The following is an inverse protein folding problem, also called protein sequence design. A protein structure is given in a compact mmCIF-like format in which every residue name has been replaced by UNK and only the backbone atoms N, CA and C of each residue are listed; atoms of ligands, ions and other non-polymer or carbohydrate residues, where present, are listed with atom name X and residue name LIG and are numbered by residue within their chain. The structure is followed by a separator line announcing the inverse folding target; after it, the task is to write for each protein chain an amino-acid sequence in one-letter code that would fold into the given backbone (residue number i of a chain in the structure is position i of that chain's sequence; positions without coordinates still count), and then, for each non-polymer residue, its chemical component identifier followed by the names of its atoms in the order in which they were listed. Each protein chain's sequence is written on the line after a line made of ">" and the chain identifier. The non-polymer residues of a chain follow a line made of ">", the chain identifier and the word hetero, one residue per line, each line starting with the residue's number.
data_IF_129564247856
#
_entry.id   IF_129564247856
#
_cell.length_a   1.000
_cell.length_b   1.000
_cell.length_c   1.000
_cell.angle_alpha   90.00
_cell.angle_beta   90.00
_cell.angle_gamma   90.00
#
_symmetry.space_group_name_H-M   'P 1'
#
loop_
_entity.id
_entity.type
_entity.pdbx_description
1 polymer ?
#
# COMPACT_ATOMS: atom_id res chain seq x y z
N UNK A 1 41.69 -48.03 -63.47
CA UNK A 1 40.82 -48.73 -63.86
C UNK A 1 39.72 -48.93 -62.53
N UNK A 2 38.63 -48.97 -62.94
CA UNK A 2 37.29 -50.02 -62.68
C UNK A 2 37.26 -49.55 -61.27
N UNK A 3 36.20 -48.53 -61.39
CA UNK A 3 34.33 -48.89 -61.41
C UNK A 3 34.10 -49.44 -59.85
N UNK A 4 33.41 -49.10 -59.62
CA UNK A 4 31.84 -49.08 -59.22
C UNK A 4 30.84 -48.30 -58.39
N UNK A 5 29.72 -48.04 -58.86
CA UNK A 5 28.68 -46.94 -58.45
C UNK A 5 27.96 -48.09 -57.40
N UNK A 6 27.39 -47.32 -56.18
CA UNK A 6 26.73 -48.29 -55.33
C UNK A 6 25.42 -46.63 -54.65
N UNK A 7 24.10 -47.26 -55.49
CA UNK A 7 23.27 -46.26 -54.50
C UNK A 7 23.01 -47.23 -53.40
N UNK A 8 22.17 -46.83 -52.53
CA UNK A 8 21.74 -46.93 -51.24
C UNK A 8 20.76 -45.87 -50.50
N UNK A 9 19.43 -45.97 -51.00
CA UNK A 9 17.96 -45.25 -50.11
C UNK A 9 18.48 -44.37 -49.23
N UNK A 10 17.40 -43.53 -49.26
CA UNK A 10 17.38 -42.79 -48.23
C UNK A 10 16.01 -43.22 -47.29
N UNK A 11 16.65 -42.86 -45.97
CA UNK A 11 15.77 -43.43 -45.47
C UNK A 11 15.02 -42.25 -44.06
N UNK A 12 13.79 -41.38 -44.98
CA UNK A 12 13.19 -40.86 -44.21
C UNK A 12 13.10 -41.37 -42.76
N UNK A 13 13.92 -40.18 -41.43
CA UNK A 13 13.61 -40.57 -40.33
C UNK A 13 13.16 -39.27 -40.17
N UNK A 14 11.54 -39.69 -39.66
CA UNK A 14 10.52 -38.54 -38.63
C UNK A 14 10.92 -38.09 -37.36
N UNK A 15 11.54 -37.19 -37.55
CA UNK A 15 11.36 -36.78 -36.27
C UNK A 15 10.62 -36.19 -35.65
N UNK A 16 10.18 -37.19 -34.36
CA UNK A 16 9.04 -36.84 -33.38
C UNK A 16 9.62 -35.85 -32.97
N UNK A 17 9.33 -34.42 -33.20
CA UNK A 17 9.35 -33.30 -31.97
C UNK A 17 8.34 -32.94 -31.16
N UNK A 18 8.71 -34.24 -30.07
CA UNK A 18 8.68 -33.76 -28.74
C UNK A 18 8.49 -32.78 -28.33
N UNK A 19 6.93 -32.14 -28.41
CA UNK A 19 7.03 -30.44 -27.53
C UNK A 19 7.29 -30.85 -26.04
N UNK A 20 8.23 -30.22 -25.48
CA UNK A 20 8.90 -30.64 -24.20
C UNK A 20 7.51 -29.41 -23.67
N UNK A 21 7.03 -30.34 -22.87
CA UNK A 21 5.53 -29.03 -22.15
C UNK A 21 7.05 -28.29 -21.23
N UNK A 22 6.59 -26.99 -21.90
CA UNK A 22 6.95 -25.87 -20.85
C UNK A 22 6.14 -26.27 -20.16
N UNK A 23 6.92 -26.04 -18.20
CA UNK A 23 7.33 -25.90 -16.87
C UNK A 23 7.04 -24.30 -17.21
N UNK A 24 5.53 -24.36 -17.04
CA UNK A 24 5.91 -22.67 -17.33
C UNK A 24 6.27 -22.10 -15.54
N UNK A 25 6.72 -21.29 -15.32
CA UNK A 25 7.73 -21.58 -14.20
C UNK A 25 6.30 -20.50 -13.02
N UNK A 26 6.11 -20.63 -12.07
CA UNK A 26 5.20 -19.83 -11.51
C UNK A 26 5.41 -18.56 -11.41
N UNK A 27 4.28 -17.58 -11.55
CA UNK A 27 4.24 -16.42 -11.43
C UNK A 27 3.93 -15.75 -10.30
N UNK A 28 4.30 -16.41 -9.46
CA UNK A 28 4.23 -15.94 -8.06
C UNK A 28 4.69 -16.48 -7.78
N UNK A 29 5.99 -15.70 -6.82
CA UNK A 29 7.09 -15.93 -5.72
C UNK A 29 6.31 -16.30 -4.73
N UNK A 30 5.52 -15.44 -3.53
CA UNK A 30 4.71 -15.59 -2.54
C UNK A 30 3.66 -15.28 -2.77
N UNK A 31 2.93 -15.92 -1.64
CA UNK A 31 0.94 -15.37 -1.26
C UNK A 31 1.21 -15.14 0.09
N UNK A 32 1.13 -13.89 1.25
CA UNK A 32 0.97 -13.92 2.34
C UNK A 32 -0.20 -13.34 2.99
N UNK A 33 -0.71 -13.98 3.71
CA UNK A 33 -1.99 -13.08 4.78
C UNK A 33 -1.22 -12.48 5.88
N UNK A 34 -1.40 -11.06 5.72
CA UNK A 34 -0.56 -10.08 6.70
C UNK A 34 -1.62 -10.16 8.38
N UNK A 35 -1.09 -9.89 9.37
CA UNK A 35 -1.51 -9.91 10.54
C UNK A 35 -2.81 -8.66 10.56
N UNK A 36 -3.70 -8.99 11.40
CA UNK A 36 -5.08 -8.36 11.84
C UNK A 36 -4.87 -8.57 12.81
N UNK A 37 -4.72 -6.42 13.02
CA UNK A 37 -4.52 -6.13 14.41
C UNK A 37 -5.64 -5.14 14.98
N UNK A 38 -6.73 -5.54 16.16
CA UNK A 38 -7.55 -4.40 16.47
C UNK A 38 -7.80 -2.94 16.06
N UNK A 39 -8.14 -2.14 15.91
CA UNK A 39 -8.32 -1.18 15.95
C UNK A 39 -8.02 -0.48 17.31
N UNK A 40 -8.92 -0.75 18.35
CA UNK A 40 -9.00 -0.91 19.90
C UNK A 40 -8.48 -1.50 20.89
N UNK A 41 -7.74 -1.02 21.38
CA UNK A 41 -6.50 -2.32 22.14
C UNK A 41 -7.34 -2.65 23.06
N UNK A 42 -8.08 -3.62 23.49
CA UNK A 42 -8.80 -4.33 24.39
C UNK A 42 -9.07 -6.01 24.03
N UNK A 43 -9.45 -6.92 25.24
CA UNK A 43 -9.64 -7.95 25.28
C UNK A 43 -10.21 -8.87 23.76
N UNK A 44 -10.64 -7.82 22.85
CA UNK A 44 -11.10 -8.61 21.59
C UNK A 44 -9.75 -8.95 20.19
N UNK A 45 -8.79 -8.70 20.63
CA UNK A 45 -7.61 -9.06 19.83
C UNK A 45 -7.27 -10.56 20.38
N UNK A 46 -6.99 -10.72 21.34
CA UNK A 46 -7.22 -12.22 21.78
C UNK A 46 -8.25 -13.43 20.92
N UNK A 47 -9.55 -12.73 21.32
CA UNK A 47 -10.60 -13.22 20.65
C UNK A 47 -10.48 -13.50 19.15
N UNK A 48 -10.12 -12.52 18.78
CA UNK A 48 -9.61 -12.41 16.95
C UNK A 48 -8.55 -13.54 16.67
N UNK A 49 -7.83 -13.51 17.34
CA UNK A 49 -6.02 -14.41 17.74
C UNK A 49 -6.74 -15.99 18.04
N UNK A 50 -7.67 -16.15 18.33
CA UNK A 50 -8.07 -17.04 18.76
C UNK A 50 -8.82 -17.73 17.80
N UNK A 51 -10.05 -17.03 16.72
CA UNK A 51 -10.74 -17.17 15.90
C UNK A 51 -9.26 -17.83 14.82
N UNK A 52 -8.88 -16.94 14.26
CA UNK A 52 -8.07 -17.09 13.57
C UNK A 52 -7.23 -18.91 13.72
N UNK A 53 -6.49 -18.88 14.60
CA UNK A 53 -6.16 -19.99 15.02
C UNK A 53 -7.09 -21.42 15.45
N UNK A 54 -8.33 -21.01 15.42
CA UNK A 54 -9.83 -22.43 15.28
C UNK A 54 -9.58 -22.34 13.64
N UNK A 55 -9.47 -21.36 12.71
CA UNK A 55 -9.67 -22.12 11.32
C UNK A 55 -10.69 -21.37 11.16
N UNK A 56 -11.52 -20.48 11.90
CA UNK A 56 -12.83 -20.32 11.86
C UNK A 56 -13.18 -19.43 10.30
N UNK A 57 -14.23 -19.78 9.46
CA UNK A 57 -14.61 -18.66 8.26
C UNK A 57 -13.77 -17.61 8.26
N UNK A 58 -13.21 -17.15 7.32
CA UNK A 58 -12.55 -15.26 7.50
C UNK A 58 -14.68 -14.74 7.43
N UNK A 59 -15.15 -15.20 6.54
CA UNK A 59 -15.80 -14.53 6.66
C UNK A 59 -16.94 -13.96 7.34
N UNK A 60 -17.03 -14.97 8.86
CA UNK A 60 -17.48 -14.97 10.26
C UNK A 60 -16.24 -14.21 11.20
N UNK A 61 -15.33 -13.94 10.87
CA UNK A 61 -14.30 -13.43 11.25
C UNK A 61 -14.65 -11.92 11.14
N UNK A 62 -14.34 -11.53 10.05
CA UNK A 62 -14.80 -10.35 9.44
C UNK A 62 -15.96 -9.11 9.87
N UNK A 63 -16.88 -10.58 10.05
CA UNK A 63 -18.47 -9.80 10.46
C UNK A 63 -18.09 -9.20 12.21
N UNK A 64 -17.52 -9.73 12.86
CA UNK A 64 -17.01 -9.95 13.98
C UNK A 64 -15.90 -8.71 14.15
N UNK A 65 -15.16 -8.46 13.29
CA UNK A 65 -14.07 -7.42 13.63
C UNK A 65 -15.66 -6.03 13.21
N UNK A 66 -15.91 -6.20 12.14
CA UNK A 66 -16.88 -5.01 12.12
C UNK A 66 -18.08 -4.42 12.84
N UNK A 67 -18.79 -5.91 12.97
CA UNK A 67 -19.71 -5.45 14.78
C UNK A 67 -19.34 -5.29 15.58
N UNK A 68 -18.09 -5.38 16.14
CA UNK A 68 -17.97 -6.03 17.56
C UNK A 68 -16.90 -5.17 18.04
N UNK A 69 -15.79 -4.72 16.85
CA UNK A 69 -14.45 -4.51 17.15
C UNK A 69 -14.01 -3.02 16.40
N UNK A 70 -15.44 -2.54 15.80
CA UNK A 70 -15.20 -1.41 15.25
C UNK A 70 -13.70 -1.03 13.90
N UNK A 71 -13.07 -2.29 13.69
CA UNK A 71 -12.27 -2.24 12.66
C UNK A 71 -11.16 -3.24 12.52
N UNK A 72 -9.73 -2.53 12.21
CA UNK A 72 -8.66 -3.61 11.75
C UNK A 72 -7.66 -2.82 11.26
N UNK A 73 -6.76 -2.97 11.91
CA UNK A 73 -5.01 -2.39 11.09
C UNK A 73 -4.08 -3.59 10.43
N UNK A 74 -4.01 -3.52 9.69
CA UNK A 74 -2.96 -5.34 8.84
C UNK A 74 -1.91 -4.09 8.17
N UNK A 75 -0.98 -4.11 9.25
CA UNK A 75 0.39 -3.92 8.61
C UNK A 75 0.99 -5.25 7.36
N UNK A 76 1.66 -4.59 6.58
CA UNK A 76 2.28 -5.90 5.58
C UNK A 76 3.78 -5.06 5.47
N UNK A 77 4.52 -5.65 6.26
CA UNK A 77 6.23 -5.31 5.94
C UNK A 77 6.75 -5.65 4.90
N UNK A 78 7.45 -5.31 4.28
CA UNK A 78 7.78 -6.44 2.97
C UNK A 78 9.17 -6.25 3.41
N UNK A 79 9.55 -7.92 3.52
CA UNK A 79 11.01 -8.82 3.84
C UNK A 79 11.45 -7.82 2.69
N UNK A 80 12.96 -7.64 3.10
CA UNK A 80 14.04 -7.06 2.04
C UNK A 80 15.06 -8.24 1.48
N UNK A 81 14.31 -9.69 1.56
CA UNK A 81 14.62 -11.03 1.07
C UNK A 81 13.93 -11.16 0.01
N UNK A 82 12.70 -10.29 -0.07
CA UNK A 82 11.61 -10.61 -1.23
C UNK A 82 11.47 -9.77 -2.51
N UNK A 83 12.71 -8.68 -2.31
CA UNK A 83 13.19 -7.84 -3.44
C UNK A 83 11.96 -6.69 -3.78
N UNK A 84 10.97 -6.40 -2.84
CA UNK A 84 9.91 -5.41 -3.21
C UNK A 84 10.55 -3.97 -3.19
N UNK A 85 11.70 -3.70 -3.16
CA UNK A 85 11.86 -1.98 -3.36
C UNK A 85 11.37 -1.48 -4.73
N UNK A 86 10.69 -0.47 -4.22
CA UNK A 86 11.04 0.75 -3.87
C UNK A 86 9.98 0.68 -2.83
N UNK A 87 8.58 -0.46 -2.62
CA UNK A 87 7.90 -0.09 -1.75
C UNK A 87 8.67 -0.96 -0.21
N UNK A 88 8.57 -0.51 0.63
CA UNK A 88 8.74 -0.70 2.15
C UNK A 88 7.49 -1.36 2.95
N UNK A 89 6.47 -0.54 3.09
CA UNK A 89 5.29 -1.40 4.29
C UNK A 89 3.93 -0.89 3.23
N UNK A 90 3.08 -1.34 3.13
CA UNK A 90 1.53 -1.11 2.86
C UNK A 90 1.19 -1.38 4.49
N UNK A 91 0.18 -0.47 4.81
CA UNK A 91 -0.91 -0.44 5.88
C UNK A 91 -2.00 -0.23 5.40
N UNK A 92 -3.60 -1.27 5.45
CA UNK A 92 -4.48 -1.03 5.61
C UNK A 92 -5.45 -0.73 6.36
N UNK A 93 -5.36 0.35 6.86
CA UNK A 93 -6.95 0.88 8.26
C UNK A 93 -8.03 0.76 7.66
N UNK A 94 -8.66 0.51 8.41
CA UNK A 94 -10.14 0.23 8.56
C UNK A 94 -10.83 0.33 9.95
N UNK A 95 -11.56 1.51 9.97
CA UNK A 95 -12.40 1.74 11.37
C UNK A 95 -12.97 2.25 11.03
N UNK A 96 -14.19 2.47 12.35
CA UNK A 96 -15.95 2.26 12.43
C UNK A 96 -16.16 2.98 14.02
N UNK A 97 -16.64 4.19 13.38
CA UNK A 97 -16.98 5.53 14.75
C UNK A 97 -18.34 5.36 14.97
N UNK A 98 -19.03 4.22 15.23
CA UNK A 98 -20.36 4.16 15.54
C UNK A 98 -20.71 3.71 16.71
N UNK A 99 -21.75 4.30 17.42
CA UNK A 99 -22.33 4.88 18.73
C UNK A 99 -22.07 4.16 19.65
N UNK A 100 -22.78 2.83 19.57
CA UNK A 100 -22.05 1.99 20.33
C UNK A 100 -20.67 1.83 21.23
N UNK A 101 -19.77 1.67 20.27
CA UNK A 101 -18.32 1.82 20.94
C UNK A 101 -17.64 2.95 21.69
N UNK A 102 -18.61 4.44 21.38
CA UNK A 102 -18.68 5.49 22.13
C UNK A 102 -17.86 5.44 23.52
N UNK A 103 -18.59 4.51 24.55
CA UNK A 103 -17.97 4.10 25.82
C UNK A 103 -16.37 3.83 25.30
N UNK A 104 -16.01 2.78 24.51
CA UNK A 104 -14.77 1.85 24.26
C UNK A 104 -13.63 3.44 24.29
N UNK A 105 -14.59 4.35 22.97
CA UNK A 105 -13.57 5.35 21.84
C UNK A 105 -12.96 6.29 23.32
N UNK A 106 -14.00 6.85 24.11
CA UNK A 106 -13.96 7.72 25.17
C UNK A 106 -13.23 6.81 26.07
N UNK A 107 -12.42 5.61 26.80
CA UNK A 107 -12.19 5.18 27.34
C UNK A 107 -10.34 5.04 27.07
N UNK A 108 -10.39 4.75 25.36
CA UNK A 108 -8.73 4.67 25.01
C UNK A 108 -8.65 5.87 24.23
N UNK A 109 -9.38 7.02 24.25
CA UNK A 109 -8.77 8.45 24.43
C UNK A 109 -8.14 9.18 25.39
N UNK A 110 -8.40 8.29 26.47
CA UNK A 110 -7.63 9.12 27.62
C UNK A 110 -5.99 8.52 27.53
N UNK A 111 -6.01 7.45 26.43
CA UNK A 111 -4.67 6.58 26.47
C UNK A 111 -3.85 6.65 24.84
N UNK A 112 -4.91 6.88 23.70
CA UNK A 112 -4.54 6.74 22.89
C UNK A 112 -5.35 8.02 21.71
N UNK A 113 -4.78 8.72 20.90
CA UNK A 113 -5.56 9.79 20.64
C UNK A 113 -6.26 8.93 19.08
N UNK A 114 -7.19 9.65 18.71
CA UNK A 114 -8.08 9.08 17.36
C UNK A 114 -7.18 9.52 15.98
N UNK A 115 -5.76 8.79 16.17
CA UNK A 115 -5.15 8.88 14.66
C UNK A 115 -3.62 8.85 15.18
N UNK A 116 -2.97 9.74 14.63
CA UNK A 116 -1.65 9.53 14.75
C UNK A 116 -0.97 10.70 15.25
N UNK A 117 -0.73 10.82 16.45
CA UNK A 117 0.05 12.37 17.06
C UNK A 117 1.64 12.59 15.91
N UNK A 118 2.37 13.59 16.62
CA UNK A 118 3.06 14.28 15.56
C UNK A 118 3.98 13.28 15.82
N UNK A 119 4.92 12.75 14.38
CA UNK A 119 5.47 11.49 14.54
C UNK A 119 6.59 12.09 13.73
N UNK A 120 8.16 12.15 13.57
CA UNK A 120 8.66 12.04 12.31
C UNK A 120 8.78 10.83 11.12
N UNK A 121 9.03 11.79 9.95
CA UNK A 121 9.57 10.78 9.18
C UNK A 121 11.17 11.33 8.51
N UNK A 122 11.64 10.66 7.38
CA UNK A 122 13.15 11.14 6.61
C UNK A 122 13.26 9.95 5.87
N UNK A 123 13.53 10.61 4.72
CA UNK A 123 14.04 9.47 3.54
C UNK A 123 13.56 8.26 2.59
N UNK A 124 12.56 9.16 2.94
CA UNK A 124 11.29 8.60 1.64
C UNK A 124 9.45 9.19 1.80
N UNK A 125 8.71 8.34 0.87
CA UNK A 125 7.68 9.04 0.70
C UNK A 125 6.19 7.99 1.72
N UNK A 126 5.19 8.99 1.73
CA UNK A 126 4.16 8.13 2.63
C UNK A 126 2.94 8.57 1.46
N UNK A 127 2.46 7.40 0.93
CA UNK A 127 1.25 7.61 0.10
C UNK A 127 -0.23 7.15 0.70
N UNK A 128 -1.10 8.06 1.00
CA UNK A 128 -1.92 7.76 1.97
C UNK A 128 -3.35 7.93 0.88
N UNK A 129 -3.83 7.01 0.77
CA UNK A 129 -5.19 6.86 0.19
C UNK A 129 -6.18 6.31 0.88
N UNK A 130 -7.43 7.80 1.04
CA UNK A 130 -8.45 7.20 1.54
C UNK A 130 -9.62 6.99 0.84
N UNK A 131 -10.05 5.24 0.79
CA UNK A 131 -11.05 4.25 0.16
C UNK A 131 -12.49 5.07 1.28
N UNK A 132 -12.63 5.06 2.37
CA UNK A 132 -13.66 5.92 2.80
C UNK A 132 -13.13 6.96 4.08
N UNK A 133 -14.26 8.25 4.17
CA UNK A 133 -13.99 8.71 5.40
C UNK A 133 -12.79 9.96 4.76
N UNK A 134 -11.93 10.27 5.54
CA UNK A 134 -10.67 11.13 5.28
C UNK A 134 -9.97 11.81 6.55
N UNK A 135 -8.58 12.10 6.44
CA UNK A 135 -8.15 12.84 7.54
C UNK A 135 -7.77 13.82 7.31
N UNK A 136 -7.44 14.28 8.53
CA UNK A 136 -6.78 15.98 9.42
C UNK A 136 -5.24 15.59 8.70
N UNK A 137 -4.51 16.44 8.43
CA UNK A 137 -3.03 16.73 8.42
C UNK A 137 -2.39 17.99 9.41
N UNK A 138 -1.50 17.95 9.66
CA UNK A 138 -0.86 19.00 10.44
C UNK A 138 0.65 18.73 10.34
N UNK A 139 1.34 19.63 9.84
CA UNK A 139 3.15 19.13 9.49
C UNK A 139 3.86 20.46 10.35
N UNK A 140 5.48 20.03 10.37
CA UNK A 140 6.30 20.73 10.93
C UNK A 140 7.32 22.24 9.97
N UNK A 141 5.92 22.11 8.76
CA UNK A 141 6.42 23.34 7.72
C UNK A 141 5.01 23.75 7.79
N UNK A 142 4.63 24.11 8.74
CA UNK A 142 3.24 24.93 8.88
C UNK A 142 1.88 24.67 7.61
N UNK A 143 2.23 23.10 7.26
CA UNK A 143 1.02 22.85 6.27
C UNK A 143 -0.11 22.07 6.98
N UNK A 144 -1.28 22.14 7.25
CA UNK A 144 -2.79 22.27 7.51
C UNK A 144 -3.71 21.62 6.43
N UNK A 145 -3.55 20.57 6.33
CA UNK A 145 -4.67 20.02 4.61
C UNK A 145 -5.85 19.02 5.60
N UNK A 146 -6.93 18.93 4.80
CA UNK A 146 -8.01 17.94 5.17
C UNK A 146 -8.27 16.88 3.64
N UNK A 147 -8.07 15.67 3.62
CA UNK A 147 -8.45 14.80 2.43
C UNK A 147 -9.39 13.67 2.43
N UNK A 148 -9.80 13.07 1.92
CA UNK A 148 -11.02 12.28 1.87
C UNK A 148 -11.88 11.84 0.61
N UNK A 149 -13.01 11.35 0.70
CA UNK A 149 -13.85 11.13 0.13
C UNK A 149 -15.08 11.67 0.60
N UNK A 150 -15.59 12.52 -0.64
CA UNK A 150 -16.48 13.47 -0.33
C UNK A 150 -15.97 14.95 -0.32
N UNK A 151 -14.66 14.91 -0.37
CA UNK A 151 -13.82 16.23 -0.60
C UNK A 151 -13.05 16.49 -1.89
N UNK A 152 -12.19 17.74 -2.50
CA UNK A 152 -12.02 17.38 -3.53
C UNK A 152 -10.61 16.59 -3.81
N UNK A 153 -10.12 16.47 -2.81
CA UNK A 153 -8.48 15.24 -2.99
C UNK A 153 -9.05 14.06 -1.77
N UNK A 154 -8.59 13.20 -2.24
CA UNK A 154 -9.00 11.85 -1.26
C UNK A 154 -7.14 11.30 -1.48
N UNK A 155 -6.33 11.30 -1.84
CA UNK A 155 -5.00 11.17 -1.44
C UNK A 155 -3.98 12.07 -1.76
N UNK A 156 -3.26 11.75 -0.44
CA UNK A 156 -1.93 12.59 0.37
C UNK A 156 -0.62 11.83 -0.31
N UNK A 157 0.08 12.50 -0.76
CA UNK A 157 1.48 12.27 -1.46
C UNK A 157 2.23 13.21 -0.19
N UNK A 158 3.15 12.63 0.60
CA UNK A 158 4.12 13.04 1.33
C UNK A 158 5.50 12.91 1.27
N UNK A 159 6.89 13.65 0.67
CA UNK A 159 7.88 13.35 0.09
C UNK A 159 8.75 14.10 1.85
N UNK A 160 9.24 13.06 2.57
CA UNK A 160 9.81 13.50 4.27
C UNK A 160 10.96 13.96 3.14
N UNK A 161 12.30 13.73 2.86
CA UNK A 161 13.11 13.80 2.45
C UNK A 161 14.33 14.53 3.50
N UNK A 162 14.70 15.61 3.98
CA UNK A 162 15.42 15.46 4.96
C UNK A 162 15.00 15.24 6.29
N UNK A 163 13.47 15.46 6.52
CA UNK A 163 12.51 15.42 7.56
C UNK A 163 11.80 16.49 7.89
N UNK A 164 10.11 15.63 8.33
CA UNK A 164 8.89 16.04 8.48
C UNK A 164 8.68 15.81 9.70
N UNK A 165 7.76 16.15 10.78
CA UNK A 165 6.64 15.80 11.42
C UNK A 165 5.59 16.49 11.10
N UNK A 166 4.87 15.63 10.99
CA UNK A 166 3.46 15.19 10.83
C UNK A 166 2.63 14.85 11.80
N UNK A 167 0.95 15.04 12.03
CA UNK A 167 -0.15 14.29 12.62
C UNK A 167 -0.97 14.49 11.71
N UNK A 168 -1.63 13.17 11.80
CA UNK A 168 -2.96 12.43 10.83
C UNK A 168 -4.35 12.25 12.10
N UNK A 169 -4.92 12.98 11.90
CA UNK A 169 -6.12 12.04 12.86
C UNK A 169 -7.58 11.97 11.38
N UNK A 170 -8.16 11.28 12.11
CA UNK A 170 -9.36 11.00 11.57
C UNK A 170 -10.43 11.92 11.27
N UNK A 171 -11.08 12.18 10.18
CA UNK A 171 -12.08 12.95 9.65
C UNK A 171 -13.40 12.23 9.89
N UNK A 172 -13.73 11.79 10.92
CA UNK A 172 -14.97 11.26 11.34
C UNK A 172 -16.03 12.49 10.90
N UNK A 173 -16.49 13.21 10.76
CA UNK A 173 -17.36 13.84 10.23
C UNK A 173 -17.68 13.41 8.43
N UNK A 174 -16.64 13.17 8.16
CA UNK A 174 -17.15 13.00 6.70
C UNK A 174 -17.69 11.37 6.53
N UNK A 175 -17.38 10.45 7.71
CA UNK A 175 -18.15 9.28 7.32
C UNK A 175 -17.97 8.80 8.45
N UNK A 176 -18.64 7.88 9.32
CA UNK A 176 -18.43 6.94 10.18
C UNK A 176 -17.68 5.58 10.10
N UNK A 177 -17.50 5.32 8.85
CA UNK A 177 -16.87 4.39 8.00
C UNK A 177 -15.57 4.93 7.54
N UNK A 178 -14.33 4.50 8.10
CA UNK A 178 -13.15 5.36 7.81
C UNK A 178 -12.29 3.90 7.54
N UNK A 179 -11.74 4.22 6.32
CA UNK A 179 -10.75 3.21 5.05
C UNK A 179 -9.54 3.79 4.49
N UNK A 180 -8.36 3.56 4.61
CA UNK A 180 -7.23 3.68 3.83
C UNK A 180 -6.04 2.68 3.67
N UNK A 181 -5.77 2.79 2.67
CA UNK A 181 -3.82 2.23 2.71
C UNK A 181 -3.22 3.25 3.15
N UNK A 182 -1.83 2.98 3.59
CA UNK A 182 -0.79 3.94 3.56
C UNK A 182 0.33 3.00 3.70
N UNK A 183 0.98 3.88 2.08
CA UNK A 183 2.06 3.20 1.39
C UNK A 183 3.26 4.04 2.29
N UNK A 184 4.56 3.10 2.17
CA UNK A 184 5.52 3.37 2.48
C UNK A 184 6.90 3.54 1.42
N UNK A 185 7.36 4.39 0.49
CA UNK A 185 8.03 4.27 -0.63
C UNK A 185 8.92 4.51 -0.59
N UNK A 186 10.11 3.70 -0.36
CA UNK A 186 12.07 4.41 -0.33
C UNK A 186 12.25 4.75 -1.65
N UNK A 187 13.11 6.76 -1.07
CA UNK A 187 13.77 7.30 -1.99
C UNK A 187 14.60 7.43 -2.49
N UNK A 188 14.94 7.28 -3.22
CA UNK A 188 16.27 7.28 -4.25
C UNK A 188 17.77 8.25 -3.00
N UNK A 189 18.83 7.54 -2.91
CA UNK A 189 19.68 8.23 -2.17
C UNK A 189 20.04 9.74 -2.30
N UNK A 190 19.23 10.30 -3.43
CA UNK A 190 20.22 11.68 -3.61
C UNK A 190 18.90 12.38 -3.59
N UNK A 191 17.64 12.00 -2.60
CA UNK A 191 16.34 12.72 -2.83
C UNK A 191 15.92 12.57 -1.10
N UNK A 192 16.93 11.90 -0.77
CA UNK A 192 16.38 11.36 1.04
C UNK A 192 17.08 12.57 1.68
N UNK A 193 17.67 13.78 1.34
CA UNK A 193 17.93 14.51 1.79
C UNK A 193 17.57 16.20 1.64
N UNK A 194 16.19 15.66 0.65
CA UNK A 194 16.08 17.22 -0.57
C UNK A 194 14.90 17.48 0.46
N UNK A 195 14.41 18.77 0.30
CA UNK A 195 13.21 19.51 1.10
C UNK A 195 11.84 18.87 1.28
N UNK A 196 11.57 18.83 2.54
CA UNK A 196 10.27 17.98 2.56
C UNK A 196 9.15 18.24 1.65
N UNK A 197 7.99 17.36 0.90
CA UNK A 197 7.05 18.32 0.22
C UNK A 197 6.09 17.52 0.22
N UNK A 198 4.78 17.87 -0.06
CA UNK A 198 3.60 17.30 0.11
C UNK A 198 2.75 17.74 -0.96
N UNK A 199 1.58 16.95 -1.81
CA UNK A 199 0.58 17.15 -2.67
C UNK A 199 -1.01 16.35 -2.30
N UNK A 200 -1.88 17.21 -2.28
CA UNK A 200 -3.26 16.49 -2.12
C UNK A 200 -3.57 15.89 -4.32
N UNK A 201 -3.73 14.78 -4.39
CA UNK A 201 -4.40 13.90 -5.34
C UNK A 201 -6.07 14.35 -5.79
N UNK A 202 -6.67 14.35 -6.55
CA UNK A 202 -7.92 13.85 -6.84
C UNK A 202 -8.40 13.66 -8.33
N UNK A 203 -9.82 13.47 -8.02
CA UNK A 203 -9.90 12.81 -9.87
C UNK A 203 -9.83 13.89 -10.45
N UNK A 204 -9.47 13.84 -11.71
CA UNK A 204 -8.61 14.61 -12.70
C UNK A 204 -6.92 15.19 -12.51
N UNK A 205 -6.37 15.07 -11.08
CA UNK A 205 -5.84 15.99 -10.88
C UNK A 205 -4.95 14.81 -10.06
N UNK A 206 -3.68 14.21 -10.90
CA UNK A 206 -2.63 12.87 -10.44
C UNK A 206 -3.56 11.93 -10.40
N UNK A 207 -4.91 11.60 -10.93
CA UNK A 207 -5.32 10.31 -10.17
C UNK A 207 -6.78 10.36 -11.92
N UNK A 208 -6.49 9.07 -12.27
CA UNK A 208 -6.99 8.91 -13.31
C UNK A 208 -7.89 7.66 -13.47
N UNK A 209 -9.28 7.85 -13.31
CA UNK A 209 -10.09 6.37 -13.30
C UNK A 209 -10.38 6.15 -15.31
N UNK A 210 -10.42 4.72 -15.12
CA UNK A 210 -10.80 4.16 -16.64
C UNK A 210 -11.23 2.69 -17.08
N UNK A 211 -12.30 2.84 -17.51
CA UNK A 211 -13.04 1.10 -17.29
C UNK A 211 -12.25 0.68 -18.74
N UNK A 212 -11.62 -0.67 -18.28
CA UNK A 212 -10.99 -1.24 -18.73
C UNK A 212 -11.89 -2.84 -19.15
N UNK A 213 -13.06 -2.62 -19.93
CA UNK A 213 -14.41 -3.13 -20.49
C UNK A 213 -14.88 -3.60 -19.29
N UNK A 214 -15.41 -4.92 -19.62
CA UNK A 214 -16.70 -4.57 -19.06
C UNK A 214 -16.66 -5.25 -17.47
N UNK A 215 -17.29 -5.02 -16.53
CA UNK A 215 -16.82 -5.05 -14.96
C UNK A 215 -15.19 -5.09 -14.49
N UNK A 216 -14.45 -4.37 -15.34
CA UNK A 216 -13.05 -3.54 -14.74
C UNK A 216 -13.15 -2.56 -14.97
N UNK A 217 -12.84 -1.86 -13.07
CA UNK A 217 -11.94 -0.55 -13.47
C UNK A 217 -10.65 -0.01 -12.96
N UNK A 218 -9.84 0.20 -13.56
CA UNK A 218 -9.15 1.05 -13.61
C UNK A 218 -8.38 2.38 -12.86
N UNK A 219 -8.09 2.96 -11.56
CA UNK A 219 -7.62 3.87 -10.70
C UNK A 219 -6.45 4.15 -10.85
N UNK A 220 -5.84 5.01 -11.58
CA UNK A 220 -4.04 5.03 -11.41
C UNK A 220 -3.98 6.31 -10.77
N UNK A 221 -2.92 6.19 -9.85
CA UNK A 221 -2.30 6.87 -8.93
C UNK A 221 -0.98 7.45 -9.35
N UNK A 222 -0.81 8.82 -9.80
CA UNK A 222 0.48 9.56 -10.45
C UNK A 222 1.31 10.12 -9.39
N UNK A 223 2.48 9.60 -9.01
CA UNK A 223 3.37 10.57 -8.56
C UNK A 223 3.17 11.92 -9.03
N UNK A 224 3.30 12.72 -8.06
CA UNK A 224 3.51 14.22 -8.32
C UNK A 224 4.23 15.43 -8.42
N UNK A 225 5.90 14.34 -8.76
CA UNK A 225 6.97 15.17 -8.55
C UNK A 225 7.59 14.30 -10.22
N UNK A 226 8.39 14.84 -10.75
CA UNK A 226 9.17 14.72 -11.82
C UNK A 226 10.45 15.38 -11.60
N UNK A 227 11.30 14.98 -10.34
CA UNK A 227 12.17 15.08 -9.58
C UNK A 227 13.40 14.09 -9.47
N UNK A 228 13.30 12.55 -10.58
CA UNK A 228 14.19 11.69 -10.60
C UNK A 228 13.74 10.63 -9.28
N UNK A 229 12.61 10.77 -8.39
CA UNK A 229 12.09 9.98 -7.33
C UNK A 229 12.07 8.75 -7.96
N UNK A 230 11.58 7.97 -6.93
CA UNK A 230 11.14 6.12 -7.29
C UNK A 230 9.70 5.73 -8.24
N UNK A 231 10.48 5.22 -9.29
CA UNK A 231 9.96 4.62 -10.45
C UNK A 231 8.77 3.93 -10.17
N UNK A 232 7.15 3.93 -9.89
CA UNK A 232 6.36 3.51 -9.34
C UNK A 232 5.15 4.06 -9.98
N UNK A 233 4.06 2.73 -10.02
CA UNK A 233 2.94 2.49 -10.48
C UNK A 233 1.92 2.52 -9.28
N UNK A 234 0.64 2.94 -8.73
CA UNK A 234 0.09 2.79 -8.22
C UNK A 234 -1.52 2.63 -8.61
N UNK A 235 -1.93 1.32 -8.46
CA UNK A 235 -3.17 1.68 -9.32
C UNK A 235 -4.33 0.73 -8.34
N UNK A 236 -5.43 0.89 -8.52
CA UNK A 236 -6.51 0.22 -7.63
C UNK A 236 -7.46 -0.46 -8.64
N UNK A 237 -7.84 -1.72 -8.72
CA UNK A 237 -8.54 -2.40 -9.69
C UNK A 237 -10.08 -3.13 -9.12
N UNK A 238 -11.01 -2.51 -9.61
CA UNK A 238 -11.90 -3.12 -8.91
C UNK A 238 -12.68 -3.81 -10.00
N UNK A 239 -13.44 -5.22 -9.86
CA UNK A 239 -13.98 -6.43 -10.51
C UNK A 239 -14.60 -6.38 -10.11
N UNK A 240 -15.79 -6.24 -11.39
CA UNK A 240 -17.03 -6.80 -10.69
C UNK A 240 -17.46 -8.21 -11.69
N UNK A 241 -18.33 -9.13 -11.34
CA UNK A 241 -19.31 -9.75 -12.33
C UNK A 241 -20.33 -9.72 -12.24
N UNK A 242 -21.09 -9.53 -13.93
CA UNK A 242 -22.59 -9.08 -13.97
C UNK A 242 -22.50 -11.17 -14.59
N UNK A 243 -23.84 -10.99 -14.87
CA UNK A 243 -24.59 -12.02 -15.95
C UNK A 243 -24.11 -12.20 -17.41
N UNK A 244 -23.65 -11.20 -17.28
CA UNK A 244 -23.13 -11.12 -18.85
C UNK A 244 -21.69 -10.56 -18.80
N UNK A 245 -20.71 -10.68 -17.84
CA UNK A 245 -19.53 -10.03 -17.70
C UNK A 245 -18.57 -10.64 -16.75
N UNK A 246 -17.32 -11.23 -16.88
CA UNK A 246 -16.41 -11.86 -16.01
C UNK A 246 -15.54 -11.14 -15.23
N UNK A 247 -15.24 -9.91 -15.44
CA UNK A 247 -14.84 -9.20 -15.31
C UNK A 247 -13.34 -9.74 -14.92
N UNK A 248 -12.54 -9.42 -16.02
CA UNK A 248 -11.25 -9.97 -16.45
C UNK A 248 -10.17 -8.58 -16.31
N UNK A 249 -9.34 -8.54 -15.27
CA UNK A 249 -8.42 -6.94 -16.01
C UNK A 249 -6.68 -8.04 -16.60
N UNK A 250 -6.80 -7.04 -17.68
CA UNK A 250 -5.06 -7.59 -17.92
C UNK A 250 -4.26 -6.81 -17.78
N UNK A 251 -2.72 -7.11 -17.29
CA UNK A 251 -2.43 -6.31 -16.12
C UNK A 251 -1.14 -5.88 -17.55
N UNK A 252 -0.48 -4.99 -17.98
CA UNK A 252 0.44 -4.18 -18.45
C UNK A 252 1.85 -3.70 -17.76
N UNK A 253 2.63 -4.15 -17.17
CA UNK A 253 3.81 -3.53 -16.37
C UNK A 253 5.23 -3.58 -17.49
N UNK A 254 5.58 -2.16 -17.14
CA UNK A 254 6.75 -1.69 -17.50
C UNK A 254 8.10 -2.36 -17.28
N UNK A 255 8.63 -2.66 -18.32
CA UNK A 255 9.53 -4.01 -18.11
C UNK A 255 10.64 -3.41 -17.01
N UNK A 256 10.71 -2.15 -16.63
CA UNK A 256 11.97 -1.68 -16.23
C UNK A 256 11.12 -1.84 -14.61
N UNK A 257 9.93 -2.35 -14.06
CA UNK A 257 9.49 -2.03 -13.02
C UNK A 257 9.07 -4.10 -12.90
N UNK A 258 10.44 -4.24 -12.17
CA UNK A 258 10.32 -5.81 -11.63
C UNK A 258 9.99 -6.17 -10.49
N UNK A 259 9.61 -5.05 -9.37
CA UNK A 259 8.83 -5.48 -8.10
C UNK A 259 7.16 -5.32 -8.64
N UNK A 260 6.51 -6.28 -8.29
CA UNK A 260 4.98 -6.29 -8.33
C UNK A 260 4.48 -6.81 -7.27
N UNK A 261 3.39 -5.89 -6.84
CA UNK A 261 2.69 -6.80 -5.58
C UNK A 261 1.33 -6.78 -5.51
N UNK A 262 0.16 -7.78 -5.22
CA UNK A 262 -0.99 -7.40 -5.25
C UNK A 262 -1.37 -7.59 -3.73
N UNK A 263 -2.09 -6.60 -3.32
CA UNK A 263 -3.35 -7.11 -2.11
C UNK A 263 -4.18 -6.87 -2.71
N UNK A 264 -5.61 -7.79 -2.20
CA UNK A 264 -6.56 -8.77 -2.30
C UNK A 264 -7.64 -7.97 -1.41
N UNK A 265 -8.10 -7.02 -1.84
CA UNK A 265 -9.21 -6.53 -0.73
C UNK A 265 -10.63 -7.34 -1.14
N UNK A 266 -11.85 -7.76 -0.44
CA UNK A 266 -13.25 -7.72 -0.57
C UNK A 266 -13.83 -6.65 -1.37
N UNK A 267 -14.76 -6.23 -2.41
CA UNK A 267 -15.32 -5.61 -2.96
C UNK A 267 -16.56 -5.17 -1.99
N UNK A 268 -16.80 -4.51 -2.16
CA UNK A 268 -18.17 -3.43 -1.18
C UNK A 268 -19.30 -4.46 -1.07
N UNK A 269 -19.83 -5.28 -2.07
CA UNK A 269 -21.01 -6.02 -1.38
C UNK A 269 -20.61 -7.46 -1.35
N UNK A 270 -19.61 -7.50 -0.80
CA UNK A 270 -19.08 -8.90 -0.23
C UNK A 270 -19.19 -10.14 -1.21
N UNK A 271 -18.50 -10.97 -1.27
CA UNK A 271 -18.61 -12.40 -2.00
C UNK A 271 -18.01 -12.80 -2.79
N UNK A 272 -16.49 -12.62 -3.37
CA UNK A 272 -15.45 -13.02 -3.57
C UNK A 272 -14.26 -13.51 -2.79
N UNK A 273 -14.00 -15.01 -2.10
CA UNK A 273 -13.04 -15.21 -1.22
C UNK A 273 -11.56 -14.54 -2.12
N UNK A 274 -11.79 -14.28 -3.04
CA UNK A 274 -10.25 -14.11 -3.62
C UNK A 274 -10.04 -14.09 -5.28
N UNK A 275 -9.02 -14.13 -5.56
CA UNK A 275 -8.89 -13.45 -7.10
C UNK A 275 -7.77 -14.74 -7.42
N UNK A 276 -8.05 -15.01 -9.09
CA UNK A 276 -7.31 -16.00 -9.75
C UNK A 276 -6.02 -15.32 -10.84
N UNK A 277 -4.92 -15.25 -10.55
CA UNK A 277 -3.70 -14.91 -11.43
C UNK A 277 -3.90 -15.73 -12.63
N UNK A 278 -3.75 -15.08 -13.91
CA UNK A 278 -3.84 -16.38 -14.93
C UNK A 278 -4.84 -17.24 -14.80
N UNK A 279 -5.72 -17.65 -14.24
CA UNK A 279 -6.78 -18.67 -14.23
C UNK A 279 -5.85 -19.50 -13.43
N UNK A 280 -4.53 -19.47 -12.69
CA UNK A 280 -4.13 -21.15 -12.24
C UNK A 280 -3.79 -20.91 -11.00
N UNK A 281 -3.50 -19.68 -10.36
CA UNK A 281 -3.22 -18.84 -8.80
C UNK A 281 -3.99 -18.34 -8.27
N UNK A 282 -4.54 -18.74 -7.28
CA UNK A 282 -5.10 -18.00 -6.61
C UNK A 282 -5.28 -17.61 -5.12
N UNK A 283 -5.18 -16.23 -5.25
CA UNK A 283 -4.59 -15.04 -4.24
C UNK A 283 -5.88 -14.77 -3.48
N UNK A 284 -6.15 -15.09 -1.76
CA UNK A 284 -7.39 -15.11 -1.13
C UNK A 284 -7.44 -13.57 -0.68
N UNK A 285 -9.15 -13.54 -0.76
CA UNK A 285 -9.16 -11.64 0.32
C UNK A 285 -8.05 -11.50 1.48
N UNK A 286 -7.69 -10.47 1.89
CA UNK A 286 -7.05 -9.96 2.64
C UNK A 286 -5.40 -10.35 2.80
N UNK A 287 -4.92 -10.81 1.43
CA UNK A 287 -3.50 -11.31 1.00
C UNK A 287 -3.06 -10.72 0.27
N UNK A 288 -1.31 -10.59 -0.14
CA UNK A 288 -0.98 -10.17 -0.98
C UNK A 288 -0.05 -10.86 -1.36
N UNK A 289 0.30 -11.07 -3.07
CA UNK A 289 0.95 -11.99 -3.71
C UNK A 289 2.29 -10.96 -4.07
N UNK A 290 3.29 -11.70 -4.07
CA UNK A 290 4.79 -10.94 -4.71
C UNK A 290 4.99 -12.10 -6.20
N UNK A 291 5.23 -11.22 -6.68
CA UNK A 291 4.94 -11.84 -8.37
C UNK A 291 6.68 -12.20 -8.91
N UNK A 292 7.01 -12.98 -9.36
CA UNK A 292 8.09 -13.12 -10.06
C UNK A 292 8.48 -12.10 -10.60
N UNK A 293 10.25 -11.35 -10.33
CA UNK A 293 10.65 -10.65 -11.22
C UNK A 293 10.54 -10.69 -12.91
N UNK A 294 10.57 -9.70 -13.73
CA UNK A 294 10.30 -10.05 -15.18
C UNK A 294 8.96 -10.39 -15.59
N UNK A 295 8.30 -10.11 -14.70
CA UNK A 295 6.58 -10.30 -15.29
C UNK A 295 6.12 -9.15 -16.02
N UNK A 296 5.62 -8.95 -16.98
CA UNK A 296 5.51 -7.56 -17.63
C UNK A 296 3.93 -8.08 -18.18
N UNK A 297 3.44 -9.01 -18.13
CA UNK A 297 1.96 -9.27 -18.43
C UNK A 297 1.13 -10.49 -17.64
N UNK A 298 -0.22 -10.05 -17.46
CA UNK A 298 -0.63 -11.23 -16.57
C UNK A 298 -2.13 -10.71 -16.03
N UNK A 299 -3.17 -11.54 -16.53
CA UNK A 299 -4.48 -11.73 -15.82
C UNK A 299 -5.10 -12.00 -14.70
N UNK A 300 -6.05 -10.53 -14.33
CA UNK A 300 -6.38 -10.65 -12.38
C UNK A 300 -7.79 -11.16 -13.13
N UNK A 301 -8.94 -12.42 -12.58
CA UNK A 301 -10.20 -12.19 -12.38
C UNK A 301 -10.65 -12.98 -11.00
N UNK A 302 -11.97 -13.03 -11.31
CA UNK A 302 -12.81 -13.29 -10.17
C UNK A 302 -12.86 -14.64 -10.34
N UNK A 303 -12.89 -15.72 -8.93
CA UNK A 303 -12.97 -17.15 -9.11
C UNK A 303 -14.52 -17.67 -10.33
N UNK A 304 -14.40 -18.54 -10.75
CA UNK A 304 -15.61 -19.19 -11.77
C UNK A 304 -16.70 -18.96 -10.80
N UNK A 305 -16.65 -19.44 -9.51
CA UNK A 305 -18.02 -19.46 -9.08
C UNK A 305 -18.49 -18.45 -7.80
N UNK A 306 -17.55 -17.29 -7.90
CA UNK A 306 -17.91 -16.00 -7.09
C UNK A 306 -18.64 -15.80 -7.63
N UNK A 307 -20.02 -15.26 -7.00
CA UNK A 307 -20.55 -14.09 -7.25
C UNK A 307 -19.80 -12.79 -6.52
N UNK A 308 -19.61 -11.61 -7.33
CA UNK A 308 -19.65 -10.28 -6.38
C UNK A 308 -18.48 -9.38 -7.30
N UNK A 309 -17.58 -8.58 -5.98
CA UNK A 309 -16.81 -7.60 -6.33
C UNK A 309 -15.74 -7.85 -5.69
N UNK A 310 -14.53 -7.48 -6.42
CA UNK A 310 -13.21 -7.45 -5.86
C UNK A 310 -12.31 -6.35 -5.96
N UNK A 311 -11.53 -5.68 -5.18
CA UNK A 311 -10.67 -4.77 -5.08
C UNK A 311 -9.37 -4.81 -5.10
N UNK A 312 -8.34 -5.17 -5.79
CA UNK A 312 -7.02 -4.71 -6.20
C UNK A 312 -6.05 -3.51 -5.78
N UNK A 313 -5.24 -3.39 -4.88
CA UNK A 313 -4.47 -2.55 -4.71
C UNK A 313 -2.87 -3.35 -5.84
N UNK A 314 -2.68 -2.51 -7.29
CA UNK A 314 -1.38 -3.36 -7.72
C UNK A 314 -0.18 -2.58 -7.41
N UNK A 315 0.58 -2.81 -6.84
CA UNK A 315 2.17 -1.82 -6.61
C UNK A 315 3.13 -2.59 -7.67
N UNK A 316 3.51 -1.43 -8.77
CA UNK A 316 4.31 -2.08 -9.37
C UNK A 316 5.72 -0.36 -9.02
N UNK A 317 7.07 -1.54 -9.57
CA UNK A 317 7.95 0.03 -9.14
C UNK A 317 9.57 -0.88 -9.87
N UNK A 318 10.36 -0.06 -10.21
CA UNK A 318 11.64 -0.36 -10.21
C UNK A 318 12.58 -0.38 -9.05
N UNK A 319 13.28 -1.47 -8.93
CA UNK A 319 13.92 -1.50 -7.63
C UNK A 319 15.37 -0.64 -7.64
N UNK A 320 15.14 0.06 -6.16
CA UNK A 320 16.40 1.26 -6.61
C UNK A 320 18.02 0.99 -6.14
N UNK A 321 18.21 -0.43 -6.31
CA UNK A 321 19.47 -0.64 -6.29
C UNK A 321 20.73 -0.78 -5.29
N UNK A 322 19.96 0.14 -4.05
CA UNK A 322 20.59 0.41 -2.91
C UNK A 322 20.41 -0.14 -2.30
N UNK A 323 21.59 0.06 -0.66
CA UNK A 323 21.01 -0.70 0.70
C UNK A 323 19.83 0.22 1.27
N UNK A 324 18.77 -0.60 1.89
CA UNK A 324 18.01 -0.08 2.59
C UNK A 324 17.78 -0.45 4.49
N UNK A 325 18.29 0.76 5.56
CA UNK A 325 18.16 0.45 6.57
C UNK A 325 17.02 1.34 7.66
N UNK A 326 16.01 0.52 7.82
CA UNK A 326 14.72 1.58 8.47
C UNK A 326 14.91 0.94 10.01
N UNK A 327 14.71 1.80 10.71
CA UNK A 327 14.52 2.03 12.07
C UNK A 327 13.29 3.03 12.47
N UNK A 328 12.11 2.53 13.10
CA UNK A 328 11.03 3.60 13.44
C UNK A 328 10.47 4.15 12.33
N UNK A 329 10.70 5.66 12.00
CA UNK A 329 9.99 6.29 11.17
C UNK A 329 10.81 6.72 10.31
N UNK A 330 12.33 6.13 10.27
CA UNK A 330 13.59 6.76 9.79
C UNK A 330 13.94 5.69 8.82
N UNK A 331 14.11 6.06 7.34
CA UNK A 331 14.53 4.77 6.22
C UNK A 331 16.04 5.65 5.79
N UNK A 332 16.79 5.29 5.53
CA UNK A 332 18.12 5.63 4.90
C UNK A 332 19.08 4.23 4.18
N UNK A 333 20.34 4.93 4.42
CA UNK A 333 20.79 4.01 3.31
C UNK A 333 21.81 2.97 4.67
N UNK A 334 22.03 3.53 5.59
CA UNK A 334 23.24 2.95 6.27
C UNK A 334 22.89 3.67 7.99
N UNK A 335 23.34 2.78 9.00
CA UNK A 335 23.09 3.27 10.67
C UNK A 335 23.55 4.29 10.79
N UNK A 336 24.41 4.71 10.46
CA UNK A 336 25.15 5.89 10.76
C UNK A 336 23.86 7.14 10.26
N UNK A 337 23.37 6.86 9.13
CA UNK A 337 22.73 7.90 8.76
C UNK A 337 21.40 7.83 9.28
N UNK A 338 20.90 6.04 10.30
CA UNK A 338 19.61 6.08 11.15
C UNK A 338 20.05 7.18 12.43
N UNK A 339 21.61 7.07 12.55
CA UNK A 339 21.67 7.68 13.97
C UNK A 339 21.79 8.80 13.84
N UNK A 340 22.23 9.75 12.82
CA UNK A 340 22.35 10.96 12.24
C UNK A 340 20.55 11.36 12.46
N UNK A 341 19.85 10.74 11.57
CA UNK A 341 18.41 11.24 11.81
C UNK A 341 17.76 11.24 13.17
N UNK A 342 18.40 10.51 14.25
CA UNK A 342 17.75 10.44 15.47
C UNK A 342 18.60 11.87 16.05
N UNK A 343 19.68 11.87 15.97
CA UNK A 343 20.18 13.19 16.58
C UNK A 343 19.40 14.68 15.94
N UNK A 344 19.43 14.69 14.84
CA UNK A 344 18.61 15.53 13.91
C UNK A 344 17.56 15.71 14.61
N UNK A 345 16.63 15.20 14.63
CA UNK A 345 15.30 15.08 15.40
C UNK A 345 15.23 15.35 17.07
N UNK A 346 16.31 14.94 17.84
CA UNK A 346 16.51 15.53 19.06
C UNK A 346 16.94 16.80 19.47
N UNK A 347 17.54 17.45 18.17
CA UNK A 347 17.93 18.84 18.27
C UNK A 347 16.75 19.78 17.84
N UNK A 348 15.50 19.23 16.69
CA UNK A 348 14.99 19.81 16.43
C UNK A 348 14.68 20.05 15.04
N UNK A 349 15.73 19.64 14.37
CA UNK A 349 16.16 19.92 13.27
C UNK A 349 14.83 19.61 11.52
N UNK A 350 13.94 18.67 12.36
CA UNK A 350 12.37 18.21 11.38
C UNK A 350 11.39 18.84 12.23
N UNK A 351 11.52 19.97 13.50
CA UNK A 351 10.51 20.46 13.78
C UNK A 351 10.20 19.80 15.62
N UNK A 352 9.40 20.13 15.87
CA UNK A 352 9.35 19.71 17.28
C UNK A 352 7.35 19.01 17.63
N UNK A 353 7.17 17.87 18.20
CA UNK A 353 6.23 17.68 18.38
C UNK A 353 5.48 18.69 19.25
N UNK A 354 4.05 18.22 18.95
CA UNK A 354 3.00 19.02 19.81
C UNK A 354 2.13 18.38 20.58
N UNK A 355 1.13 19.03 21.34
CA UNK A 355 0.03 18.38 21.53
C UNK A 355 -1.05 18.66 20.44
N UNK A 356 -1.39 17.48 20.24
CA UNK A 356 -2.90 17.30 19.27
C UNK A 356 -3.99 18.28 19.89
N UNK A 357 -4.41 18.58 20.88
CA UNK A 357 -5.35 18.93 21.23
C UNK A 357 -5.28 20.65 21.30
N UNK A 358 -3.74 21.63 21.21
CA UNK A 358 -3.94 22.73 20.57
C UNK A 358 -4.73 22.82 19.76
N UNK A 359 -5.15 24.23 19.69
CA UNK A 359 -5.53 25.22 18.37
C UNK A 359 -5.11 25.39 17.67
N UNK A 360 -5.29 24.96 16.17
CA UNK A 360 -4.43 25.46 14.59
C UNK A 360 -3.92 26.79 14.84
N UNK A 361 -4.55 27.44 15.40
CA UNK A 361 -3.62 29.03 15.37
C UNK A 361 -2.16 28.97 16.20
N UNK A 362 -2.41 28.25 17.87
CA UNK A 362 -1.33 27.65 18.40
C UNK A 362 -0.72 26.70 18.16
N UNK A 363 -0.80 25.75 17.19
CA UNK A 363 -0.08 25.00 16.17
C UNK A 363 1.17 25.95 15.18
N UNK A 364 0.24 26.81 14.57
CA UNK A 364 0.56 27.44 13.79
C UNK A 364 2.03 28.27 14.33
N UNK A 365 1.73 28.87 15.68
CA UNK A 365 2.40 29.86 16.10
C UNK A 365 3.65 28.86 16.96
N UNK A 366 3.74 27.88 17.34
CA UNK A 366 4.59 26.89 17.94
C UNK A 366 5.62 26.64 17.14
N UNK A 367 4.94 26.02 15.59
CA UNK A 367 5.76 25.59 14.13
C UNK A 367 6.76 27.06 13.77
N UNK A 368 5.98 28.13 13.79
CA UNK A 368 6.73 29.38 13.47
C UNK A 368 7.93 30.13 14.86
N UNK A 369 7.38 29.95 15.35
CA UNK A 369 8.17 30.25 16.94
C UNK A 369 9.66 28.92 16.65
N UNK A 370 9.39 28.18 16.16
CA UNK A 370 10.41 27.18 16.85
C UNK A 370 11.56 27.28 15.32
N UNK A 371 11.31 27.44 14.14
CA UNK A 371 11.98 28.20 12.95
C UNK A 371 12.80 28.56 12.95
N UNK A 372 12.07 29.70 13.86
CA UNK A 372 12.53 31.24 14.17
C UNK A 372 13.97 30.86 14.82
N UNK A 373 13.88 30.40 16.00
CA UNK A 373 14.67 30.24 16.86
C UNK A 373 15.67 29.11 16.29
N UNK A 374 15.27 28.29 15.26
CA UNK A 374 16.58 27.81 14.58
C UNK A 374 17.13 28.29 13.78
N UNK A 375 16.91 29.54 12.98
CA UNK A 375 17.23 30.55 11.94
C UNK A 375 18.32 31.54 13.05
N UNK A 376 17.78 31.92 14.16
CA UNK A 376 19.10 32.31 14.45
C UNK A 376 20.15 31.89 15.62
N UNK A 377 20.09 30.68 15.35
CA UNK A 377 21.09 30.07 15.86
C UNK A 377 22.16 29.57 14.79
N UNK A 378 21.62 29.18 13.67
CA UNK A 378 22.99 28.81 12.47
C UNK A 378 23.52 30.54 12.43
#
# INVERSE_FOLDING_TARGET
>A
MSSKVGISQLASTKTDATRDATTTRPIISSITRPPRLPVWPVFPGLLLSLLDLLKFPVSLSARLEDSTFGGRVSPMSFPKEQNTSPFIMLVHHRHRFESWNVIVRKATELLLPEGFPAHPHRGFETLTICLKGGMTHRDSMGVKQRYGRGVESWVQWLKAGRGVLHEEFWAADLSVDQELYQIWIDSPKSLKMCEPDLKLLGDGRGIEATSKGEGCEEVVIQRPWNDGGSETSVRIIKLKRSSTQDGIYHASIPPSHSTVILYVKSGSGGGSNGVSINSSSFVPVHSYAILQPGVVEFTVSLEKDGKGEAEILLLTGRPLGHNVVAAGSFVMNSEAEIQQANIDYSKGEMGRPWDHKISDEEWRREVADHWEKMERRN
#
